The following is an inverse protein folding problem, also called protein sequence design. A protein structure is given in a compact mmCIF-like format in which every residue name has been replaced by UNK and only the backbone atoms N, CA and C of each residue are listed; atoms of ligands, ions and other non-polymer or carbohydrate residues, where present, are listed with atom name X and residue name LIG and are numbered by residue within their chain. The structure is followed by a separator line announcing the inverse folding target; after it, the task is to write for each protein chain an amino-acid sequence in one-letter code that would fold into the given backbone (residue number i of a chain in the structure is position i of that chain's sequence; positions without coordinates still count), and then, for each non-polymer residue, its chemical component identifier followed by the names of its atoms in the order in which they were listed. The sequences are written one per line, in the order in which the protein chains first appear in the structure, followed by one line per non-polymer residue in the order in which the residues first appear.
data_IF_832866773920
#
_entry.id   IF_832866773920
#
_cell.length_a   1.000
_cell.length_b   1.000
_cell.length_c   1.000
_cell.angle_alpha   90.00
_cell.angle_beta   90.00
_cell.angle_gamma   90.00
#
_symmetry.space_group_name_H-M   'P 1'
#
loop_
_entity.id
_entity.type
_entity.pdbx_description
1 polymer ?
#
# COMPACT_ATOMS: atom_id res chain seq x y z
N UNK A 1 -63.74 -101.78 163.68
CA UNK A 1 -65.22 -101.91 163.44
C UNK A 1 -65.66 -100.71 162.64
N UNK A 2 -66.22 -100.33 161.84
CA UNK A 2 -66.62 -101.28 160.50
C UNK A 2 -67.37 -100.24 159.54
N UNK A 3 -67.28 -100.59 158.20
CA UNK A 3 -68.29 -100.43 157.18
C UNK A 3 -69.37 -99.22 156.74
N UNK A 4 -69.16 -98.90 155.41
CA UNK A 4 -70.05 -98.37 154.72
C UNK A 4 -71.26 -97.56 154.26
N UNK A 5 -71.25 -96.98 153.20
CA UNK A 5 -72.65 -95.95 152.75
C UNK A 5 -72.87 -95.11 152.74
N UNK A 6 -73.28 -94.19 152.20
CA UNK A 6 -73.84 -93.85 150.47
C UNK A 6 -74.29 -92.35 150.45
N UNK A 7 -74.09 -91.62 149.12
CA UNK A 7 -74.62 -90.81 148.10
C UNK A 7 -75.54 -89.53 148.72
N UNK A 8 -75.08 -88.58 147.37
CA UNK A 8 -76.23 -87.24 147.42
C UNK A 8 -75.72 -86.94 146.25
N UNK A 9 -76.73 -86.45 144.91
CA UNK A 9 -76.96 -85.93 143.53
C UNK A 9 -76.99 -85.06 143.39
N UNK A 10 -76.85 -83.50 143.16
CA UNK A 10 -77.54 -82.50 143.17
C UNK A 10 -75.98 -81.92 141.98
N UNK A 11 -75.18 -81.57 141.89
CA UNK A 11 -73.99 -81.01 141.28
C UNK A 11 -73.87 -81.55 139.73
N UNK A 12 -74.22 -82.44 139.62
CA UNK A 12 -73.84 -82.92 138.28
C UNK A 12 -74.76 -82.74 137.02
N UNK A 13 -76.25 -81.59 137.36
CA UNK A 13 -77.11 -80.95 136.53
C UNK A 13 -76.89 -79.84 135.89
N UNK A 14 -76.56 -78.61 136.71
CA UNK A 14 -75.83 -77.50 136.93
C UNK A 14 -74.38 -77.54 136.02
N UNK A 15 -73.29 -78.35 136.43
CA UNK A 15 -72.55 -78.49 135.23
C UNK A 15 -72.67 -78.99 133.74
N UNK A 16 -73.73 -79.68 133.34
CA UNK A 16 -73.98 -80.31 131.76
C UNK A 16 -74.74 -78.73 131.51
N UNK A 17 -75.91 -78.37 131.85
CA UNK A 17 -76.41 -76.82 131.44
C UNK A 17 -75.55 -75.89 131.24
N UNK A 18 -74.71 -75.66 131.87
CA UNK A 18 -73.29 -74.53 131.63
C UNK A 18 -72.29 -74.98 130.61
N UNK A 19 -72.34 -76.48 130.14
CA UNK A 19 -71.80 -76.81 129.07
C UNK A 19 -72.03 -76.55 128.01
N UNK A 20 -73.08 -76.89 127.96
CA UNK A 20 -74.04 -76.31 126.64
C UNK A 20 -74.21 -75.04 126.21
N UNK A 21 -74.93 -74.42 126.94
CA UNK A 21 -74.64 -72.74 126.86
C UNK A 21 -72.55 -72.42 126.47
N UNK A 22 -72.00 -72.81 127.20
CA UNK A 22 -70.90 -72.82 126.76
C UNK A 22 -70.44 -72.89 125.31
N UNK A 23 -70.85 -74.29 124.84
CA UNK A 23 -70.54 -74.68 123.29
C UNK A 23 -71.30 -73.85 122.29
N UNK A 24 -72.21 -73.56 122.83
CA UNK A 24 -72.99 -72.81 121.61
C UNK A 24 -72.81 -71.01 121.28
N UNK A 25 -72.20 -70.56 122.61
CA UNK A 25 -71.85 -69.38 122.90
C UNK A 25 -70.18 -69.41 121.96
N UNK A 26 -69.65 -70.71 121.89
CA UNK A 26 -67.93 -71.10 121.78
C UNK A 26 -68.52 -71.15 119.98
N UNK A 27 -69.86 -71.76 119.40
CA UNK A 27 -70.06 -72.04 118.22
C UNK A 27 -70.32 -70.89 117.20
N UNK A 28 -71.19 -69.68 118.09
CA UNK A 28 -71.63 -68.36 117.96
C UNK A 28 -70.24 -67.49 117.49
N UNK A 29 -69.07 -67.57 118.48
CA UNK A 29 -68.18 -67.07 118.21
C UNK A 29 -66.89 -68.06 116.97
N UNK A 30 -66.87 -68.80 117.12
CA UNK A 30 -66.54 -69.46 115.95
C UNK A 30 -66.94 -69.17 114.46
N UNK A 31 -68.48 -69.15 114.44
CA UNK A 31 -68.97 -68.95 113.23
C UNK A 31 -68.55 -67.12 112.93
N UNK A 32 -68.83 -66.03 114.15
CA UNK A 32 -68.16 -64.71 113.49
C UNK A 32 -66.72 -64.87 112.97
N UNK A 33 -65.76 -65.83 113.90
CA UNK A 33 -64.31 -65.82 113.73
C UNK A 33 -64.46 -66.53 112.04
N UNK A 34 -65.39 -67.07 111.72
CA UNK A 34 -64.86 -67.80 110.08
C UNK A 34 -65.36 -66.75 109.03
N UNK A 35 -66.49 -66.48 109.28
CA UNK A 35 -67.15 -65.35 108.96
C UNK A 35 -65.91 -63.84 108.76
N UNK A 36 -65.54 -63.81 109.52
CA UNK A 36 -64.26 -62.38 109.51
C UNK A 36 -63.17 -63.31 108.60
N UNK A 37 -62.29 -64.28 108.98
CA UNK A 37 -61.46 -64.83 108.04
C UNK A 37 -62.09 -65.12 106.47
N UNK A 38 -63.29 -65.09 106.25
CA UNK A 38 -63.59 -65.02 104.92
C UNK A 38 -63.63 -64.09 104.59
N UNK A 39 -63.63 -62.57 105.16
CA UNK A 39 -63.89 -61.66 104.83
C UNK A 39 -62.37 -60.79 104.71
N UNK A 40 -61.07 -61.37 105.48
CA UNK A 40 -59.89 -61.01 105.50
C UNK A 40 -59.28 -62.00 104.01
N UNK A 41 -59.71 -63.35 103.60
CA UNK A 41 -59.45 -63.93 102.44
C UNK A 41 -59.89 -63.28 101.23
N UNK A 42 -61.05 -63.07 101.42
CA UNK A 42 -61.50 -62.06 100.32
C UNK A 42 -60.54 -60.66 99.88
N UNK A 43 -60.35 -60.15 100.71
CA UNK A 43 -59.48 -58.86 100.98
C UNK A 43 -58.15 -59.23 100.47
N UNK A 44 -57.66 -60.85 100.93
CA UNK A 44 -56.18 -60.62 100.48
C UNK A 44 -56.56 -61.29 99.12
N UNK A 45 -57.60 -61.81 98.68
CA UNK A 45 -57.48 -62.62 97.12
C UNK A 45 -57.48 -61.23 96.33
N UNK A 46 -58.37 -59.84 96.61
CA UNK A 46 -58.14 -58.76 96.23
C UNK A 46 -57.07 -57.75 95.61
N UNK A 47 -55.64 -58.04 97.07
CA UNK A 47 -54.38 -57.43 96.72
C UNK A 47 -54.07 -58.53 96.09
N UNK A 48 -53.77 -60.13 95.87
CA UNK A 48 -53.50 -61.08 94.75
C UNK A 48 -53.53 -60.23 93.58
N UNK A 49 -54.91 -60.24 93.20
CA UNK A 49 -55.07 -59.58 91.74
C UNK A 49 -54.64 -58.07 91.39
N UNK A 50 -54.47 -57.20 91.99
CA UNK A 50 -53.87 -56.38 92.05
C UNK A 50 -52.69 -56.26 91.85
N UNK A 51 -51.40 -57.09 92.57
CA UNK A 51 -50.17 -57.21 92.58
C UNK A 51 -50.40 -58.11 91.29
N UNK A 52 -51.00 -58.82 91.17
CA UNK A 52 -50.82 -59.68 89.32
C UNK A 52 -50.76 -58.74 88.56
N UNK A 53 -52.13 -57.71 88.26
CA UNK A 53 -51.94 -57.21 87.53
C UNK A 53 -50.69 -55.74 87.40
N UNK A 54 -50.38 -55.37 88.60
CA UNK A 54 -49.29 -54.46 88.59
C UNK A 54 -48.20 -55.39 88.30
N UNK A 55 -47.85 -56.67 88.53
CA UNK A 55 -46.87 -57.01 87.86
C UNK A 55 -46.84 -57.49 86.07
N UNK A 56 -47.75 -57.73 85.93
CA UNK A 56 -47.94 -57.44 84.20
C UNK A 56 -47.77 -56.41 83.24
N UNK A 57 -47.90 -55.14 83.95
CA UNK A 57 -47.81 -54.06 84.14
C UNK A 57 -46.61 -53.95 84.19
N UNK A 58 -45.92 -54.14 85.07
CA UNK A 58 -44.68 -54.24 85.16
C UNK A 58 -43.59 -54.98 84.12
N UNK A 59 -43.82 -55.86 83.89
CA UNK A 59 -43.24 -57.06 83.33
C UNK A 59 -43.07 -55.84 81.36
N UNK A 60 -44.65 -55.54 81.28
CA UNK A 60 -44.76 -54.93 79.69
C UNK A 60 -43.95 -53.69 79.96
N UNK A 61 -43.56 -53.03 81.11
CA UNK A 61 -42.83 -51.39 80.84
C UNK A 61 -40.96 -52.35 80.51
N UNK A 62 -40.63 -53.71 81.39
CA UNK A 62 -39.60 -54.12 81.43
C UNK A 62 -39.06 -54.14 79.66
N UNK A 63 -40.25 -55.31 78.90
CA UNK A 63 -39.80 -55.26 77.65
C UNK A 63 -39.93 -53.86 76.80
N UNK A 64 -40.63 -53.20 77.00
CA UNK A 64 -40.58 -51.55 76.07
C UNK A 64 -38.99 -50.91 76.53
N UNK A 65 -38.58 -50.93 77.77
CA UNK A 65 -37.17 -50.22 78.20
C UNK A 65 -36.14 -51.19 77.72
N UNK A 66 -36.37 -52.61 77.81
CA UNK A 66 -35.54 -53.73 76.34
C UNK A 66 -35.46 -53.64 75.10
N UNK A 67 -36.54 -53.16 74.71
CA UNK A 67 -36.37 -52.97 73.14
C UNK A 67 -36.26 -51.34 72.68
N UNK A 68 -36.41 -50.06 73.31
CA UNK A 68 -35.36 -49.51 73.40
C UNK A 68 -34.15 -49.48 74.12
N UNK A 69 -33.69 -50.17 74.41
CA UNK A 69 -32.05 -50.10 75.01
C UNK A 69 -31.56 -51.11 74.07
N UNK A 70 -32.05 -51.91 73.18
CA UNK A 70 -31.14 -52.86 71.84
C UNK A 70 -31.30 -51.70 70.81
N UNK A 71 -32.59 -50.64 71.11
CA UNK A 71 -31.93 -50.10 69.22
C UNK A 71 -31.20 -48.76 69.39
N UNK A 72 -30.83 -48.31 70.68
CA UNK A 72 -29.60 -47.55 71.23
C UNK A 72 -28.27 -48.06 71.27
N UNK A 73 -28.94 -49.50 71.79
CA UNK A 73 -27.36 -50.33 71.33
C UNK A 73 -27.26 -50.28 70.12
N UNK A 74 -27.68 -50.57 69.29
CA UNK A 74 -27.59 -50.61 67.74
C UNK A 74 -27.35 -49.46 67.07
N UNK A 75 -27.92 -48.16 67.16
CA UNK A 75 -27.14 -47.02 66.94
C UNK A 75 -26.31 -46.63 67.51
N UNK A 76 -25.67 -46.78 69.15
CA UNK A 76 -23.82 -46.59 69.19
C UNK A 76 -23.66 -47.56 68.57
N UNK A 77 -23.58 -48.77 68.27
CA UNK A 77 -22.64 -49.27 67.24
C UNK A 77 -23.00 -48.91 65.83
N UNK A 78 -23.29 -48.51 65.43
CA UNK A 78 -23.26 -47.19 64.23
C UNK A 78 -22.64 -46.89 64.22
N UNK A 79 -22.93 -45.52 65.38
CA UNK A 79 -21.96 -44.42 65.16
C UNK A 79 -20.38 -44.67 65.76
N UNK A 80 -20.71 -46.09 66.40
CA UNK A 80 -18.85 -45.97 66.71
C UNK A 80 -18.06 -46.97 65.87
N UNK A 81 -18.81 -47.30 64.73
CA UNK A 81 -18.26 -47.79 63.64
C UNK A 81 -17.99 -46.73 62.30
N UNK A 82 -18.94 -45.73 62.01
CA UNK A 82 -18.70 -44.18 61.39
C UNK A 82 -17.90 -43.67 61.81
N UNK A 83 -17.43 -43.63 63.16
CA UNK A 83 -16.63 -43.16 63.88
C UNK A 83 -15.06 -43.06 63.61
N UNK A 84 -15.15 -44.64 63.71
CA UNK A 84 -13.71 -45.37 63.36
C UNK A 84 -13.60 -44.83 61.95
N UNK A 85 -14.50 -45.23 61.04
CA UNK A 85 -14.02 -44.78 59.35
C UNK A 85 -13.51 -43.45 59.55
N UNK A 86 -14.11 -42.99 60.41
CA UNK A 86 -13.93 -40.89 59.99
C UNK A 86 -12.59 -40.93 60.82
N UNK A 87 -12.42 -41.68 61.99
CA UNK A 87 -11.06 -41.22 62.95
C UNK A 87 -9.61 -41.94 61.99
N UNK A 88 -10.05 -42.49 61.02
CA UNK A 88 -8.91 -42.43 59.72
C UNK A 88 -8.11 -41.33 59.32
N UNK A 89 -7.61 -40.46 60.39
CA UNK A 89 -6.52 -39.24 60.76
C UNK A 89 -5.54 -39.42 59.78
N UNK A 90 -5.35 -40.59 59.77
CA UNK A 90 -4.21 -41.55 58.45
C UNK A 90 -4.07 -40.90 56.96
N UNK A 91 -5.67 -41.02 56.54
CA UNK A 91 -5.78 -40.11 55.56
C UNK A 91 -5.67 -38.77 55.31
N UNK A 92 -6.02 -38.50 56.16
CA UNK A 92 -5.98 -36.40 55.70
C UNK A 92 -4.48 -36.25 56.39
N UNK A 93 -3.51 -37.31 56.58
CA UNK A 93 -2.44 -36.60 57.38
C UNK A 93 -1.59 -37.01 56.44
N UNK A 94 -1.71 -38.24 55.71
CA UNK A 94 -0.99 -38.69 54.61
C UNK A 94 -1.39 -37.85 53.01
N UNK A 95 -2.78 -37.15 52.85
CA UNK A 95 -2.94 -36.57 51.75
C UNK A 95 -2.42 -35.25 52.11
N UNK A 96 -2.24 -34.45 53.29
CA UNK A 96 -1.43 -32.82 53.89
C UNK A 96 0.15 -33.53 53.26
N UNK A 97 0.47 -34.46 53.71
CA UNK A 97 2.12 -35.09 53.79
C UNK A 97 2.23 -34.93 52.20
N UNK A 98 1.50 -35.61 51.30
CA UNK A 98 1.80 -35.47 50.02
C UNK A 98 1.64 -34.37 49.23
N UNK A 99 0.35 -33.47 50.21
CA UNK A 99 0.22 -32.14 49.25
C UNK A 99 1.81 -31.39 49.76
N UNK A 100 2.58 -31.72 50.59
CA UNK A 100 3.62 -30.47 50.76
C UNK A 100 4.69 -31.29 50.63
N UNK A 101 4.93 -32.17 49.71
CA UNK A 101 5.58 -32.72 48.94
C UNK A 101 5.84 -32.06 47.80
N UNK A 102 4.29 -31.96 47.03
CA UNK A 102 4.03 -31.38 45.87
C UNK A 102 4.24 -30.33 45.60
N UNK A 103 3.89 -29.34 46.94
CA UNK A 103 4.15 -28.08 46.91
C UNK A 103 6.14 -27.76 46.82
N UNK A 104 6.36 -28.63 47.59
CA UNK A 104 8.00 -28.43 47.70
C UNK A 104 8.63 -28.54 46.93
N UNK A 105 8.32 -29.49 45.64
CA UNK A 105 8.64 -30.28 44.14
C UNK A 105 8.19 -28.91 43.33
N UNK A 106 6.88 -28.52 43.20
CA UNK A 106 6.16 -27.39 42.32
C UNK A 106 7.04 -26.03 42.58
N UNK A 107 7.74 -25.83 43.73
CA UNK A 107 8.03 -24.53 44.07
C UNK A 107 9.94 -24.67 43.62
N UNK A 108 10.59 -25.91 43.79
CA UNK A 108 11.76 -26.17 43.48
C UNK A 108 12.05 -26.18 41.33
N UNK A 109 10.58 -26.52 40.69
CA UNK A 109 10.45 -26.48 39.47
C UNK A 109 10.01 -25.37 38.89
N UNK A 110 9.83 -24.22 39.83
CA UNK A 110 9.48 -23.19 39.31
C UNK A 110 10.26 -22.25 39.46
N UNK A 111 11.63 -21.95 40.39
CA UNK A 111 12.67 -21.45 40.77
C UNK A 111 13.74 -22.24 39.25
N UNK A 112 13.78 -23.53 38.90
CA UNK A 112 14.63 -23.68 38.09
C UNK A 112 13.97 -23.47 36.85
N UNK A 113 12.65 -23.08 36.18
CA UNK A 113 12.19 -22.74 35.03
C UNK A 113 12.57 -21.22 35.04
N UNK A 114 12.56 -20.14 36.40
CA UNK A 114 12.96 -18.88 36.61
C UNK A 114 14.36 -18.97 36.52
N UNK A 115 15.07 -19.57 36.83
CA UNK A 115 16.39 -19.05 36.85
C UNK A 115 17.03 -19.92 35.18
N UNK A 116 16.16 -20.67 34.61
CA UNK A 116 16.10 -21.38 33.18
C UNK A 116 15.92 -19.67 32.49
N UNK A 117 14.51 -19.25 32.40
CA UNK A 117 14.00 -18.22 31.76
C UNK A 117 14.98 -16.95 31.95
N UNK A 118 15.50 -16.80 33.39
CA UNK A 118 16.63 -15.38 33.20
C UNK A 118 17.95 -15.77 32.85
N UNK A 119 18.36 -16.71 32.34
CA UNK A 119 19.35 -17.15 31.95
C UNK A 119 18.95 -17.03 30.04
N UNK A 120 18.12 -17.24 30.12
CA UNK A 120 18.29 -17.35 28.16
C UNK A 120 17.42 -15.66 27.81
N UNK A 121 16.85 -15.20 28.93
CA UNK A 121 16.79 -13.65 28.47
C UNK A 121 17.98 -13.35 28.15
N UNK A 122 18.96 -13.29 29.47
CA UNK A 122 20.18 -12.85 29.49
C UNK A 122 21.16 -12.98 28.54
N UNK A 123 20.95 -13.99 27.99
CA UNK A 123 21.82 -14.91 26.18
C UNK A 123 20.36 -14.13 25.28
N UNK A 124 19.39 -13.81 25.10
CA UNK A 124 18.62 -13.24 24.03
C UNK A 124 19.23 -11.56 24.27
N UNK A 125 19.51 -11.05 25.75
CA UNK A 125 20.08 -9.67 25.57
C UNK A 125 21.46 -9.54 24.81
N UNK A 126 22.40 -10.29 25.09
CA UNK A 126 23.42 -10.26 24.69
C UNK A 126 23.88 -10.23 23.20
N UNK A 127 22.77 -11.47 22.52
CA UNK A 127 22.67 -11.09 21.73
C UNK A 127 22.47 -10.14 20.35
N UNK A 128 21.34 -9.82 21.08
CA UNK A 128 20.39 -8.13 20.40
C UNK A 128 21.59 -7.47 20.23
N UNK A 129 22.45 -6.96 21.51
CA UNK A 129 23.56 -5.83 21.92
C UNK A 129 24.84 -6.29 20.94
N UNK A 130 24.63 -7.70 20.56
CA UNK A 130 25.81 -7.71 19.43
C UNK A 130 25.45 -7.66 18.18
N UNK A 131 24.00 -7.82 17.96
CA UNK A 131 23.41 -7.77 16.57
C UNK A 131 23.89 -6.18 16.26
N UNK A 132 22.91 -5.01 17.43
CA UNK A 132 23.13 -3.80 17.30
C UNK A 132 24.51 -3.69 16.94
N UNK A 133 25.53 -4.01 17.81
CA UNK A 133 26.65 -3.60 17.52
C UNK A 133 27.07 -3.59 16.08
N UNK A 134 26.89 -4.63 15.69
CA UNK A 134 27.35 -5.52 14.22
C UNK A 134 26.45 -4.64 12.66
N UNK A 135 24.79 -4.01 13.24
CA UNK A 135 24.13 -3.31 12.28
C UNK A 135 24.61 -1.86 12.52
N UNK A 136 24.82 -1.35 13.46
CA UNK A 136 25.99 -0.13 13.99
C UNK A 136 27.03 0.07 12.76
N UNK A 137 28.08 -0.56 13.15
CA UNK A 137 29.02 -1.02 12.09
C UNK A 137 28.91 -1.20 10.71
N UNK A 138 27.98 -1.73 10.52
CA UNK A 138 27.34 -1.77 8.84
C UNK A 138 27.18 -0.75 8.54
N UNK A 139 26.40 0.14 9.31
CA UNK A 139 25.78 1.54 8.73
C UNK A 139 26.59 2.07 8.38
N UNK A 140 27.68 2.48 9.61
CA UNK A 140 29.21 3.12 9.02
C UNK A 140 29.70 3.22 8.11
N UNK A 141 30.05 1.39 8.06
CA UNK A 141 30.81 1.59 6.60
C UNK A 141 29.80 1.77 5.55
N UNK A 142 28.12 1.37 5.19
CA UNK A 142 27.84 2.11 4.33
C UNK A 142 28.04 3.19 4.22
N UNK A 143 27.79 4.54 5.51
CA UNK A 143 27.68 5.82 5.22
C UNK A 143 29.19 5.99 4.37
N UNK A 144 30.09 5.54 5.24
CA UNK A 144 31.88 5.80 4.04
C UNK A 144 31.82 5.48 2.66
N UNK A 145 30.98 4.32 2.48
CA UNK A 145 31.06 3.89 1.06
C UNK A 145 30.52 4.79 0.07
N UNK A 146 29.15 5.05 0.49
CA UNK A 146 28.24 6.02 -0.25
C UNK A 146 28.87 7.59 -0.12
N UNK A 147 29.52 8.03 0.76
CA UNK A 147 30.51 9.45 0.63
C UNK A 147 31.15 9.05 -0.66
N UNK A 148 32.47 8.04 -0.46
CA UNK A 148 33.52 7.83 -1.19
C UNK A 148 32.62 7.96 -2.50
N UNK A 149 32.14 7.18 -3.13
CA UNK A 149 31.46 6.86 -4.17
C UNK A 149 30.98 8.17 -4.80
N UNK A 150 29.99 8.69 -3.88
CA UNK A 150 29.50 10.36 -4.53
C UNK A 150 30.45 11.09 -4.95
N UNK A 151 31.69 11.46 -3.99
CA UNK A 151 32.78 11.47 -4.47
C UNK A 151 33.80 11.66 -5.51
N UNK A 152 33.84 10.17 -6.01
CA UNK A 152 33.85 9.54 -6.64
C UNK A 152 33.56 9.96 -8.54
N UNK A 153 31.96 9.83 -8.25
CA UNK A 153 31.07 9.95 -9.31
C UNK A 153 30.87 11.94 -9.65
N UNK A 154 31.29 12.16 -8.26
CA UNK A 154 31.42 14.03 -8.57
C UNK A 154 32.50 14.24 -9.97
N UNK A 155 33.56 13.65 -9.14
CA UNK A 155 35.02 14.15 -9.58
C UNK A 155 34.92 12.74 -11.53
N UNK A 156 34.38 12.10 -11.30
CA UNK A 156 34.24 11.40 -12.99
C UNK A 156 33.54 12.51 -13.86
N UNK A 157 32.22 13.19 -13.05
CA UNK A 157 31.00 13.43 -13.65
C UNK A 157 32.18 14.77 -14.12
N UNK A 158 32.62 15.75 -13.42
CA UNK A 158 33.47 16.26 -13.92
C UNK A 158 35.13 16.36 -15.01
N UNK A 159 35.35 15.38 -14.54
CA UNK A 159 36.40 14.95 -15.21
C UNK A 159 35.83 14.67 -17.11
N UNK A 160 34.79 13.98 -17.21
CA UNK A 160 34.12 13.83 -18.47
C UNK A 160 33.56 15.25 -19.10
N UNK A 161 32.91 15.57 -18.46
CA UNK A 161 32.45 17.36 -18.73
C UNK A 161 33.56 18.49 -18.93
N UNK A 162 34.69 18.32 -18.52
CA UNK A 162 35.72 18.73 -19.20
C UNK A 162 36.29 18.54 -20.36
N UNK A 163 36.85 17.11 -20.72
CA UNK A 163 37.38 16.94 -21.58
C UNK A 163 36.13 16.44 -22.60
N UNK A 164 34.90 16.34 -22.37
CA UNK A 164 33.77 16.79 -23.15
C UNK A 164 33.76 18.44 -23.92
N UNK A 165 34.12 19.53 -23.28
CA UNK A 165 34.24 20.87 -22.95
C UNK A 165 35.88 21.26 -23.87
N UNK A 166 36.70 20.61 -23.51
CA UNK A 166 37.77 20.61 -24.33
C UNK A 166 37.84 20.38 -26.11
N UNK A 167 37.52 19.10 -25.93
CA UNK A 167 37.00 18.51 -27.00
C UNK A 167 36.51 19.04 -28.41
N UNK A 168 35.03 19.64 -27.86
CA UNK A 168 34.40 20.68 -29.21
C UNK A 168 35.14 21.93 -28.79
N UNK A 169 36.00 22.55 -27.70
CA UNK A 169 36.55 23.92 -27.93
C UNK A 169 37.60 23.63 -29.32
N UNK A 170 38.14 22.21 -28.79
CA UNK A 170 39.18 22.18 -29.97
C UNK A 170 39.01 21.78 -31.40
N UNK A 171 37.67 21.39 -31.29
CA UNK A 171 37.30 21.17 -32.90
C UNK A 171 36.45 22.48 -33.42
N UNK A 172 35.79 23.17 -32.38
CA UNK A 172 35.34 24.09 -32.69
C UNK A 172 36.74 25.38 -33.09
N UNK A 173 37.73 25.55 -33.08
CA UNK A 173 38.82 26.27 -33.07
C UNK A 173 39.32 25.46 -34.44
N UNK A 174 39.71 24.68 -34.51
CA UNK A 174 40.20 24.30 -35.57
C UNK A 174 39.02 24.47 -37.05
N UNK A 175 37.65 24.30 -36.92
CA UNK A 175 36.44 24.35 -37.66
C UNK A 175 36.35 25.98 -38.28
N UNK A 176 36.55 26.69 -36.82
CA UNK A 176 37.04 28.44 -36.91
C UNK A 176 37.83 28.88 -38.04
N UNK A 177 38.69 28.05 -37.57
CA UNK A 177 40.50 28.39 -39.02
C UNK A 177 39.91 27.94 -39.78
N UNK A 178 39.52 26.86 -40.15
CA UNK A 178 39.03 26.25 -41.32
C UNK A 178 38.22 27.24 -42.42
N UNK A 179 37.26 27.81 -41.74
CA UNK A 179 36.37 28.68 -42.69
C UNK A 179 36.77 29.76 -42.85
N UNK A 180 37.92 30.46 -41.78
CA UNK A 180 38.05 31.82 -41.70
C UNK A 180 39.01 31.48 -42.90
N UNK A 181 39.95 30.56 -43.06
CA UNK A 181 40.62 30.84 -44.73
C UNK A 181 39.44 30.53 -45.76
N UNK A 182 38.45 29.62 -45.61
CA UNK A 182 37.93 29.82 -46.70
C UNK A 182 36.95 30.83 -47.07
N UNK A 183 36.88 31.54 -46.03
CA UNK A 183 35.87 33.00 -46.46
C UNK A 183 37.29 33.97 -47.15
N UNK A 184 38.50 34.01 -46.40
CA UNK A 184 39.08 34.94 -47.24
C UNK A 184 39.72 34.84 -48.28
N UNK A 185 39.56 33.28 -48.89
CA UNK A 185 40.17 32.80 -50.09
C UNK A 185 38.63 32.94 -51.25
N UNK A 186 37.40 32.78 -50.63
CA UNK A 186 36.44 33.28 -51.21
C UNK A 186 36.29 34.75 -51.41
N UNK A 187 36.46 35.90 -50.66
CA UNK A 187 36.81 37.07 -50.38
C UNK A 187 37.57 37.55 -51.47
N UNK A 188 38.96 36.97 -51.51
CA UNK A 188 39.83 37.22 -52.98
C UNK A 188 39.04 37.09 -54.11
N UNK A 189 38.41 36.09 -54.75
CA UNK A 189 38.12 35.57 -55.68
C UNK A 189 37.03 36.30 -56.11
N UNK A 190 36.27 36.41 -55.38
CA UNK A 190 35.26 37.63 -55.38
C UNK A 190 36.00 38.77 -56.26
N UNK A 191 36.69 39.65 -55.27
CA UNK A 191 37.53 40.70 -55.64
C UNK A 191 38.46 40.37 -56.83
N UNK A 192 38.94 39.37 -57.05
CA UNK A 192 39.57 39.04 -58.48
C UNK A 192 38.33 39.11 -59.71
N UNK A 193 37.15 38.58 -59.40
CA UNK A 193 36.05 38.75 -60.65
C UNK A 193 35.47 39.85 -60.47
N UNK A 194 35.48 40.63 -59.82
CA UNK A 194 34.87 42.75 -59.48
C UNK A 194 35.75 43.03 -60.07
N UNK A 195 37.43 42.87 -60.34
CA UNK A 195 38.64 43.51 -60.74
C UNK A 195 38.20 43.18 -62.36
N UNK A 196 38.14 41.91 -62.60
CA UNK A 196 38.07 41.70 -64.01
C UNK A 196 36.78 42.05 -64.50
N UNK A 197 35.98 42.30 -64.05
CA UNK A 197 35.24 43.02 -64.77
C UNK A 197 34.55 44.13 -64.76
N UNK A 198 35.56 45.21 -64.04
CA UNK A 198 35.61 46.36 -63.77
C UNK A 198 36.72 46.90 -65.18
N UNK A 199 37.60 45.93 -65.37
CA UNK A 199 38.86 45.84 -66.61
C UNK A 199 38.19 45.76 -67.84
N UNK A 200 37.30 44.67 -67.74
CA UNK A 200 36.32 44.62 -68.87
C UNK A 200 35.21 45.77 -69.17
N UNK A 201 34.72 45.95 -68.39
CA UNK A 201 33.40 47.41 -68.91
C UNK A 201 34.10 48.56 -68.60
N UNK A 202 34.91 49.56 -69.06
CA UNK A 202 35.51 50.25 -69.28
C UNK A 202 34.58 52.16 -68.65
N UNK A 203 33.10 51.68 -68.79
CA UNK A 203 32.18 52.84 -68.72
C UNK A 203 31.22 52.05 -67.74
N UNK A 204 31.20 51.71 -66.50
CA UNK A 204 30.25 50.91 -65.85
C UNK A 204 29.37 52.01 -65.19
N UNK A 205 29.78 53.38 -64.52
CA UNK A 205 29.45 54.16 -64.45
C UNK A 205 28.50 54.82 -65.33
N UNK A 206 28.17 54.66 -66.55
CA UNK A 206 27.14 55.00 -67.83
C UNK A 206 26.85 54.07 -67.95
N UNK A 207 27.08 52.95 -67.57
CA UNK A 207 25.94 51.58 -68.07
C UNK A 207 25.17 51.42 -67.23
N UNK A 208 24.72 51.89 -65.94
CA UNK A 208 23.65 51.75 -65.06
C UNK A 208 22.96 52.63 -65.45
N UNK A 209 22.18 53.85 -65.68
CA UNK A 209 21.42 54.49 -66.37
C UNK A 209 21.03 53.98 -67.44
N UNK A 210 21.75 53.50 -68.89
CA UNK A 210 21.64 52.73 -69.52
C UNK A 210 20.36 51.50 -69.62
N UNK A 211 20.93 50.88 -68.68
CA UNK A 211 20.92 49.13 -68.06
C UNK A 211 19.50 49.69 -67.94
N UNK A 212 19.06 50.60 -67.02
CA UNK A 212 17.34 50.78 -66.39
C UNK A 212 16.43 51.07 -68.17
N UNK A 213 17.66 51.77 -68.77
CA UNK A 213 16.50 52.06 -70.06
C UNK A 213 16.66 50.87 -70.94
N UNK A 214 17.46 50.15 -71.06
CA UNK A 214 17.68 48.93 -71.76
C UNK A 214 16.32 47.91 -71.27
N UNK A 215 16.25 47.95 -69.85
CA UNK A 215 15.38 46.67 -69.17
C UNK A 215 14.05 47.34 -69.66
N UNK A 216 13.87 49.17 -69.76
CA UNK A 216 12.41 49.20 -69.60
C UNK A 216 12.19 48.87 -71.13
N UNK A 217 13.32 49.02 -72.23
CA UNK A 217 12.62 48.46 -73.19
C UNK A 217 12.28 47.13 -73.69
N UNK A 218 13.02 46.37 -73.11
CA UNK A 218 13.04 44.93 -72.91
C UNK A 218 11.75 44.57 -72.18
N UNK A 219 11.09 45.36 -70.84
CA UNK A 219 9.34 45.26 -71.08
C UNK A 219 8.92 45.69 -71.72
N UNK A 220 9.21 46.67 -72.65
CA UNK A 220 8.35 47.35 -73.29
C UNK A 220 8.03 46.32 -75.18
N UNK A 221 9.32 45.75 -75.63
CA UNK A 221 9.08 44.54 -76.03
C UNK A 221 8.34 42.91 -76.17
N UNK A 222 8.89 42.84 -74.61
CA UNK A 222 7.70 41.77 -74.15
C UNK A 222 6.38 42.17 -73.98
N UNK A 223 5.90 43.02 -74.04
CA UNK A 223 4.99 43.29 -73.90
C UNK A 223 3.88 43.99 -75.08
N UNK A 224 4.45 44.63 -75.93
CA UNK A 224 4.49 43.90 -77.66
C UNK A 224 4.32 42.38 -77.66
N UNK A 225 5.43 41.25 -77.34
CA UNK A 225 5.51 40.20 -78.03
C UNK A 225 4.30 39.90 -77.61
N UNK A 226 3.50 40.04 -76.27
CA UNK A 226 2.47 39.65 -75.38
C UNK A 226 1.22 39.96 -76.12
N UNK A 227 1.45 41.38 -77.05
CA UNK A 227 0.09 41.83 -77.52
C UNK A 227 0.21 41.45 -79.23
N UNK A 228 0.88 41.24 -79.38
CA UNK A 228 0.86 40.54 -80.86
C UNK A 228 0.04 39.26 -80.72
N UNK A 229 0.81 37.80 -79.45
CA UNK A 229 0.40 37.26 -79.63
C UNK A 229 -0.84 37.22 -79.15
N UNK A 230 -1.94 37.99 -77.87
CA UNK A 230 -3.22 37.93 -77.63
C UNK A 230 -4.15 38.14 -79.37
N UNK A 231 -3.59 39.37 -80.36
CA UNK A 231 -4.14 39.45 -81.51
C UNK A 231 -3.96 38.81 -82.58
N UNK A 232 -3.35 37.94 -82.39
CA UNK A 232 -2.65 36.87 -83.25
C UNK A 232 -4.21 35.19 -82.59
N UNK A 233 -4.20 35.31 -81.49
CA UNK A 233 -5.20 34.39 -81.11
C UNK A 233 -6.63 35.01 -80.97
N UNK A 234 -6.71 35.89 -80.87
CA UNK A 234 -8.21 37.32 -80.71
C UNK A 234 -8.26 36.53 -82.46
N UNK A 235 -7.79 36.98 -83.19
CA UNK A 235 -8.18 37.24 -84.65
C UNK A 235 -8.79 35.89 -85.20
N UNK A 236 -7.71 34.92 -84.53
CA UNK A 236 -7.98 33.28 -84.84
C UNK A 236 -9.18 32.92 -84.14
N UNK A 237 -9.42 33.22 -83.19
CA UNK A 237 -10.53 32.86 -82.26
C UNK A 237 -12.02 33.42 -83.16
N UNK A 238 -12.24 35.09 -82.92
CA UNK A 238 -13.16 35.50 -84.13
C UNK A 238 -13.37 35.13 -85.41
N UNK A 239 -12.28 33.93 -86.40
CA UNK A 239 -12.68 33.08 -87.20
C UNK A 239 -13.80 32.46 -87.28
N UNK A 240 -13.84 31.95 -85.81
CA UNK A 240 -15.04 30.83 -85.49
C UNK A 240 -16.40 31.32 -84.74
N UNK A 241 -16.15 32.23 -83.85
CA UNK A 241 -17.14 32.71 -82.82
C UNK A 241 -17.41 34.16 -82.94
N UNK A 242 -18.44 34.78 -82.55
CA UNK A 242 -18.70 36.16 -82.11
C UNK A 242 -17.61 37.20 -81.28
N UNK A 243 -17.83 38.20 -81.73
CA UNK A 243 -16.68 38.93 -80.94
C UNK A 243 -16.87 39.15 -79.56
N UNK A 244 -17.89 39.16 -78.98
CA UNK A 244 -17.80 39.04 -77.59
C UNK A 244 -17.85 37.79 -76.98
N UNK A 245 -18.05 36.85 -77.06
CA UNK A 245 -17.40 35.60 -76.70
C UNK A 245 -15.79 35.06 -76.60
N UNK A 246 -15.43 35.78 -78.23
CA UNK A 246 -13.91 35.27 -77.55
C UNK A 246 -12.94 36.22 -77.11
N UNK A 247 -13.86 37.29 -76.56
CA UNK A 247 -13.26 38.11 -75.46
C UNK A 247 -13.14 37.55 -74.18
N UNK A 248 -14.39 37.63 -73.93
CA UNK A 248 -14.77 36.22 -72.61
C UNK A 248 -13.67 35.34 -72.33
N UNK A 249 -13.39 34.28 -73.63
CA UNK A 249 -12.64 33.37 -73.81
C UNK A 249 -11.13 33.80 -73.26
N UNK A 250 -10.99 35.07 -73.70
CA UNK A 250 -9.15 35.35 -73.72
C UNK A 250 -9.40 35.57 -72.50
N UNK A 251 -10.22 36.39 -71.80
CA UNK A 251 -9.90 36.60 -69.91
C UNK A 251 -9.85 35.72 -69.09
N UNK A 252 -10.96 34.74 -69.44
CA UNK A 252 -10.80 33.34 -68.49
C UNK A 252 -10.01 32.72 -68.77
N UNK A 253 -8.96 32.39 -69.87
CA UNK A 253 -7.63 31.88 -70.25
C UNK A 253 -6.94 32.39 -69.64
N UNK A 254 -6.80 33.75 -69.54
CA UNK A 254 -5.71 34.77 -69.57
C UNK A 254 -5.66 34.66 -67.99
N UNK A 255 -6.99 34.20 -66.63
CA UNK A 255 -7.04 34.48 -65.16
C UNK A 255 -6.46 32.94 -65.08
N UNK A 256 -6.61 31.97 -65.40
CA UNK A 256 -6.48 30.64 -65.66
C UNK A 256 -4.72 30.52 -65.65
N UNK A 257 -4.01 30.92 -66.55
CA UNK A 257 -2.75 31.15 -66.45
C UNK A 257 -2.08 31.53 -65.48
N UNK A 258 -2.13 32.89 -64.96
CA UNK A 258 -2.01 33.65 -64.28
C UNK A 258 -2.00 33.26 -62.68
N UNK A 259 -3.49 32.22 -62.68
CA UNK A 259 -3.58 31.74 -61.04
C UNK A 259 -3.09 30.27 -60.93
N UNK A 260 -2.67 29.64 -62.39
CA UNK A 260 -1.95 28.32 -62.37
C UNK A 260 -0.27 28.94 -62.27
N UNK A 261 0.25 30.11 -63.22
CA UNK A 261 1.39 30.43 -63.01
C UNK A 261 2.11 30.85 -61.18
N UNK A 262 0.85 31.76 -60.71
CA UNK A 262 0.83 32.08 -59.64
C UNK A 262 1.14 30.66 -58.16
N UNK A 263 0.44 29.30 -58.69
CA UNK A 263 0.50 28.06 -57.86
C UNK A 263 1.77 27.88 -57.83
N UNK A 264 2.30 27.85 -59.22
CA UNK A 264 3.89 26.77 -59.82
C UNK A 264 4.77 27.78 -58.86
N UNK A 265 4.61 29.08 -59.20
CA UNK A 265 5.74 30.12 -58.42
C UNK A 265 5.65 29.94 -56.67
N UNK A 266 4.42 29.66 -56.11
CA UNK A 266 4.28 29.17 -54.66
C UNK A 266 4.95 28.07 -54.56
N UNK A 267 4.74 27.01 -55.21
CA UNK A 267 5.27 25.72 -54.82
C UNK A 267 6.29 25.54 -54.83
N UNK A 268 7.12 26.18 -55.92
CA UNK A 268 8.76 26.31 -55.92
C UNK A 268 9.53 26.75 -55.00
N UNK A 269 8.64 28.17 -54.66
CA UNK A 269 8.96 29.18 -53.41
C UNK A 269 9.42 28.35 -52.20
N UNK A 270 8.18 27.41 -51.92
CA UNK A 270 7.59 26.81 -50.57
C UNK A 270 9.19 25.95 -50.68
N UNK A 271 8.97 24.60 -51.94
CA UNK A 271 10.16 24.28 -51.36
C UNK A 271 11.50 24.12 -51.25
N UNK A 272 11.75 25.77 -52.29
CA UNK A 272 12.87 26.10 -51.59
C UNK A 272 13.36 26.39 -50.36
N UNK A 273 12.17 27.25 -49.72
CA UNK A 273 12.44 27.82 -48.12
C UNK A 273 12.70 26.47 -47.25
N UNK A 274 12.01 25.15 -48.05
CA UNK A 274 11.84 24.42 -46.89
C UNK A 274 12.75 23.42 -47.00
N UNK A 275 13.93 23.23 -47.49
CA UNK A 275 15.33 23.00 -47.83
C UNK A 275 16.26 23.87 -47.48
N UNK A 276 15.92 25.38 -47.31
CA UNK A 276 16.58 26.13 -47.00
C UNK A 276 16.36 26.18 -45.33
N UNK A 277 15.38 26.19 -44.62
CA UNK A 277 15.08 25.73 -43.60
C UNK A 277 16.12 25.30 -42.68
N UNK A 278 15.68 23.74 -43.04
CA UNK A 278 16.88 22.86 -42.57
C UNK A 278 18.38 22.51 -42.49
N UNK A 279 18.78 23.58 -43.25
CA UNK A 279 20.55 23.79 -43.26
C UNK A 279 20.41 25.33 -42.08
N UNK A 280 19.71 25.96 -42.18
CA UNK A 280 19.71 27.12 -41.52
C UNK A 280 19.31 26.42 -40.14
N UNK A 281 18.79 25.67 -39.83
CA UNK A 281 18.33 25.51 -37.95
C UNK A 281 19.62 24.74 -37.74
N UNK A 282 20.69 24.39 -38.23
CA UNK A 282 21.92 23.64 -37.99
C UNK A 282 22.93 24.79 -37.79
N UNK A 283 22.67 26.06 -38.27
CA UNK A 283 23.87 27.06 -37.98
C UNK A 283 23.16 27.99 -36.78
N UNK A 284 21.87 28.06 -36.14
CA UNK A 284 21.18 29.05 -35.76
C UNK A 284 21.47 28.16 -34.58
N UNK A 285 21.62 26.82 -34.44
CA UNK A 285 22.11 26.34 -32.72
C UNK A 285 23.37 26.60 -32.22
N UNK A 286 24.01 27.20 -33.00
CA UNK A 286 25.75 27.68 -32.83
C UNK A 286 26.07 28.73 -32.52
N UNK A 287 25.26 29.58 -32.61
CA UNK A 287 25.05 31.44 -32.07
C UNK A 287 26.49 32.07 -32.93
N UNK A 288 26.76 31.19 -33.91
CA UNK A 288 27.79 32.05 -34.55
C UNK A 288 28.48 32.91 -35.74
N UNK A 289 28.46 33.88 -35.55
CA UNK A 289 28.52 35.52 -36.63
C UNK A 289 29.58 35.42 -37.53
N UNK A 290 30.57 34.49 -37.42
CA UNK A 290 31.37 34.36 -37.80
C UNK A 290 30.78 33.48 -39.11
N UNK A 291 30.17 32.65 -39.48
CA UNK A 291 29.53 31.21 -40.60
C UNK A 291 28.15 32.21 -40.87
N UNK A 292 28.03 33.19 -40.61
CA UNK A 292 26.47 34.17 -40.77
C UNK A 292 27.40 35.19 -41.84
N UNK A 293 28.15 35.57 -41.71
CA UNK A 293 29.37 36.39 -42.63
C UNK A 293 30.15 35.13 -43.48
N UNK A 294 30.35 34.67 -43.87
CA UNK A 294 30.68 33.27 -44.87
C UNK A 294 30.01 32.72 -45.42
N UNK A 295 28.67 32.62 -44.61
CA UNK A 295 27.36 32.39 -45.88
C UNK A 295 27.12 33.28 -46.75
N UNK A 296 26.97 34.50 -46.36
CA UNK A 296 26.79 35.96 -47.10
C UNK A 296 27.53 35.87 -47.92
N UNK A 297 28.99 36.16 -47.90
CA UNK A 297 29.94 36.11 -48.90
C UNK A 297 30.26 34.91 -49.42
N UNK A 298 29.96 33.53 -49.53
CA UNK A 298 29.24 32.44 -50.04
C UNK A 298 28.28 32.67 -51.23
N UNK A 299 27.24 33.26 -50.70
CA UNK A 299 26.08 33.18 -51.37
C UNK A 299 26.19 34.57 -52.59
N UNK A 300 26.74 35.64 -52.29
CA UNK A 300 27.15 36.63 -53.24
C UNK A 300 28.39 35.98 -54.27
N UNK A 301 28.81 34.93 -53.94
CA UNK A 301 30.08 34.48 -54.74
C UNK A 301 29.31 33.38 -55.36
N UNK A 302 28.31 32.50 -55.22
CA UNK A 302 27.88 32.16 -56.07
C UNK A 302 26.52 32.49 -57.04
N UNK A 303 26.06 33.58 -56.41
CA UNK A 303 24.98 34.41 -57.46
C UNK A 303 25.97 34.73 -58.46
N UNK A 304 27.01 35.40 -58.30
CA UNK A 304 27.62 35.77 -59.46
C UNK A 304 28.68 34.94 -60.12
N UNK A 305 28.80 33.79 -59.73
CA UNK A 305 29.21 32.74 -60.80
C UNK A 305 27.91 32.39 -61.90
N UNK A 306 26.82 31.83 -60.80
CA UNK A 306 25.66 31.55 -61.36
C UNK A 306 25.41 32.46 -62.68
N UNK A 307 25.37 34.25 -62.60
CA UNK A 307 25.04 34.74 -63.48
C UNK A 307 25.77 35.05 -64.82
N UNK A 308 27.08 33.96 -64.60
CA UNK A 308 27.73 34.30 -65.77
C UNK A 308 27.91 33.06 -66.38
N UNK A 309 27.10 31.73 -66.20
CA UNK A 309 26.80 30.70 -66.80
C UNK A 309 25.53 30.97 -66.96
N UNK A 310 24.59 32.12 -66.40
CA UNK A 310 23.12 31.77 -67.29
C UNK A 310 22.76 32.77 -68.25
N UNK A 311 23.93 33.56 -68.67
CA UNK A 311 24.31 34.46 -69.92
C UNK A 311 24.22 33.90 -70.56
N UNK A 312 25.22 32.60 -70.90
CA UNK A 312 25.63 31.75 -72.24
C UNK A 312 24.57 30.57 -72.20
N UNK A 313 23.36 30.25 -71.70
CA UNK A 313 22.16 29.40 -72.13
C UNK A 313 21.06 29.62 -73.19
N UNK A 314 21.16 28.56 -74.37
CA UNK A 314 20.71 29.36 -75.23
C UNK A 314 18.85 29.15 -74.93
N UNK A 315 18.52 29.02 -73.92
CA UNK A 315 17.48 28.56 -73.70
C UNK A 315 16.48 29.96 -73.49
N UNK A 316 16.71 30.83 -72.27
CA UNK A 316 16.44 32.24 -72.07
C UNK A 316 15.87 33.34 -72.89
N UNK A 317 14.50 33.32 -73.09
CA UNK A 317 13.98 34.27 -74.03
C UNK A 317 14.25 35.50 -73.72
N UNK A 318 15.24 36.06 -72.83
CA UNK A 318 15.91 37.46 -71.83
C UNK A 318 16.79 37.58 -72.17
N UNK A 319 17.47 38.21 -73.04
CA UNK A 319 19.06 38.48 -73.33
C UNK A 319 19.44 39.61 -72.32
N UNK A 320 19.27 39.05 -70.94
CA UNK A 320 19.91 39.68 -69.45
C UNK A 320 21.61 39.79 -69.74
N UNK A 321 22.09 40.61 -69.54
CA UNK A 321 23.47 41.19 -69.30
C UNK A 321 23.86 40.30 -68.04
N UNK A 322 24.95 39.64 -67.52
CA UNK A 322 25.95 39.01 -66.45
C UNK A 322 25.24 40.07 -65.11
N UNK A 323 25.26 41.27 -64.86
CA UNK A 323 25.03 42.35 -63.71
C UNK A 323 23.35 42.05 -63.71
N UNK A 324 22.69 41.86 -64.55
CA UNK A 324 21.25 41.75 -64.27
C UNK A 324 20.45 40.40 -63.56
N UNK A 325 21.52 39.24 -64.08
CA UNK A 325 21.40 37.94 -63.46
C UNK A 325 21.91 37.95 -61.95
N UNK A 326 22.78 38.64 -61.56
CA UNK A 326 23.77 38.78 -60.59
C UNK A 326 22.81 39.66 -59.66
N UNK A 327 21.89 40.51 -60.00
CA UNK A 327 21.33 41.55 -58.85
C UNK A 327 19.90 40.64 -58.65
N UNK A 328 19.62 40.13 -59.82
CA UNK A 328 18.11 39.56 -59.44
C UNK A 328 18.46 38.06 -58.40
N UNK A 329 19.71 37.31 -59.00
CA UNK A 329 19.79 35.73 -58.06
C UNK A 329 20.13 36.13 -56.70
N UNK A 330 20.86 37.34 -56.56
CA UNK A 330 21.29 37.99 -55.03
C UNK A 330 20.29 38.68 -54.39
N UNK A 331 19.54 39.37 -55.19
CA UNK A 331 18.11 39.94 -54.67
C UNK A 331 17.47 38.61 -53.48
N UNK A 332 16.90 37.68 -54.79
CA UNK A 332 16.43 36.59 -54.59
C UNK A 332 16.85 36.14 -52.91
N UNK A 333 18.42 35.58 -53.40
CA UNK A 333 18.47 34.65 -52.17
C UNK A 333 18.86 35.46 -51.00
N UNK A 334 19.03 37.05 -51.26
CA UNK A 334 19.12 38.27 -49.23
C UNK A 334 17.96 38.31 -49.27
N UNK A 335 16.88 38.43 -49.92
CA UNK A 335 15.32 38.02 -49.52
C UNK A 335 14.42 36.48 -48.85
N UNK A 336 15.16 35.15 -49.48
CA UNK A 336 15.47 34.50 -48.75
C UNK A 336 16.63 34.56 -47.44
N UNK A 337 17.26 34.98 -47.38
CA UNK A 337 18.03 35.26 -46.03
C UNK A 337 17.62 35.83 -45.24
N UNK A 338 16.61 37.33 -45.33
CA UNK A 338 16.11 38.24 -44.75
C UNK A 338 14.58 37.41 -44.26
N UNK A 339 13.87 36.64 -45.26
CA UNK A 339 12.62 36.34 -44.31
C UNK A 339 12.85 34.68 -43.85
N UNK A 340 14.41 34.39 -43.68
CA UNK A 340 14.65 33.37 -42.09
C UNK A 340 15.18 33.81 -41.39
N UNK A 341 16.15 34.79 -41.25
CA UNK A 341 16.61 35.48 -39.97
C UNK A 341 15.65 36.03 -39.22
N UNK A 342 14.78 36.65 -39.81
CA UNK A 342 13.62 37.75 -38.91
C UNK A 342 12.58 37.01 -38.74
N UNK A 343 12.00 35.51 -38.95
CA UNK A 343 11.23 34.82 -38.64
C UNK A 343 11.47 33.71 -37.30
N UNK A 344 12.53 33.78 -36.70
CA UNK A 344 12.56 33.15 -35.92
C UNK A 344 11.39 32.87 -35.18
N UNK A 345 10.27 32.14 -35.14
CA UNK A 345 9.66 31.11 -34.11
C UNK A 345 9.92 29.69 -34.27
#
# INVERSE_FOLDING_TARGET
MNELDDYNSGEQIDSLLNQMENMEQELSDKNTELETLRNQLQEKNQEIQNLSSGNQKLKSQIQSVNSVLSEQGELLRQQTEKLEKYSGSDIILQENERLKVRMAETEKREKEMRDRAETVLSEARKKEGNADKKLGRANRMMAEYEQTLAGEVAQLKRQIQRELKEKSDRNFRRQSRQLSGITVVLLAAYLIQLAALLFLEKNIVSTIPLWFWDRYRNIQWLSQCIGDFYQRLYLKITMEMPTYAAIGILIFVSVIIAVAGFCLIRIGLRYLLQKWKRRWEFYDYKDLEVIKKCAMTGIAFMGFSISMVVVNLPFIPFRLNVVSWWILISAVMEFLYFYHDRHGF
#
